data_IF_089037299085
#
_entry.id   IF_089037299085
#
_cell.length_a   1.000
_cell.length_b   1.000
_cell.length_c   1.000
_cell.angle_alpha   90.00
_cell.angle_beta   90.00
_cell.angle_gamma   90.00
#
_symmetry.space_group_name_H-M   'P 1'
#
loop_
_entity.id
_entity.type
_entity.pdbx_description
1 polymer ?
#
# COMPACT_ATOMS: atom_id res chain seq x y z
N UNK A 1 -29.09 -4.09 -2.76
CA UNK A 1 -27.94 -3.27 -3.39
C UNK A 1 -27.67 -4.28 -4.29
N UNK A 2 -27.26 -4.04 -5.92
CA UNK A 2 -27.10 -5.03 -6.53
C UNK A 2 -25.31 -5.51 -6.88
N UNK A 3 -25.28 -6.97 -7.02
CA UNK A 3 -23.91 -7.66 -6.64
C UNK A 3 -22.71 -6.39 -7.65
N UNK A 4 -23.25 -5.76 -8.57
CA UNK A 4 -22.08 -5.01 -8.93
C UNK A 4 -21.47 -3.40 -8.70
N UNK A 5 -22.72 -3.13 -7.77
CA UNK A 5 -22.48 -1.83 -6.69
C UNK A 5 -21.87 -2.15 -5.89
N UNK A 6 -21.84 -3.56 -5.34
CA UNK A 6 -20.62 -4.00 -3.73
C UNK A 6 -19.67 -4.65 -4.66
N UNK A 7 -19.32 -4.83 -5.73
CA UNK A 7 -18.21 -4.75 -6.53
C UNK A 7 -17.58 -3.92 -6.57
N UNK A 8 -18.01 -2.70 -7.42
CA UNK A 8 -17.61 -1.18 -7.42
C UNK A 8 -17.20 -0.32 -6.30
N UNK A 9 -17.87 -0.97 -5.20
CA UNK A 9 -17.85 -0.04 -3.37
C UNK A 9 -16.11 -0.74 -3.42
N UNK A 10 -15.94 -2.24 -3.10
CA UNK A 10 -14.41 -2.74 -2.68
C UNK A 10 -13.61 -2.45 -3.48
N UNK A 11 -13.56 -2.11 -4.66
CA UNK A 11 -12.55 -1.65 -5.78
C UNK A 11 -12.44 -0.26 -5.31
N UNK A 12 -13.31 0.55 -4.82
CA UNK A 12 -13.03 2.51 -4.66
C UNK A 12 -12.55 2.37 -3.05
N UNK A 13 -12.43 1.20 -2.26
CA UNK A 13 -12.01 1.30 -0.52
C UNK A 13 -10.76 1.62 -0.51
N UNK A 14 -10.09 1.06 -1.15
CA UNK A 14 -8.45 1.35 -1.10
C UNK A 14 -8.28 2.78 -1.03
N UNK A 15 -8.93 3.41 -2.29
CA UNK A 15 -8.77 4.64 -2.72
C UNK A 15 -9.54 6.06 -1.74
N UNK A 16 -10.22 5.72 -1.70
CA UNK A 16 -11.09 6.20 -0.63
C UNK A 16 -10.38 6.28 0.79
N UNK A 17 -9.73 4.97 1.23
CA UNK A 17 -8.91 5.18 2.71
C UNK A 17 -7.42 5.31 2.80
N UNK A 18 -6.99 5.67 1.45
CA UNK A 18 -5.70 5.98 1.21
C UNK A 18 -6.15 8.03 1.26
N UNK A 19 -7.27 8.43 0.65
CA UNK A 19 -7.31 9.91 0.67
C UNK A 19 -7.72 10.18 2.07
N UNK A 20 -8.33 9.17 3.11
CA UNK A 20 -8.80 9.77 4.21
C UNK A 20 -7.55 9.87 5.16
N UNK A 21 -6.79 8.72 4.92
CA UNK A 21 -5.00 8.89 4.95
C UNK A 21 -4.56 10.08 4.94
N UNK A 22 -4.66 10.29 3.23
CA UNK A 22 -3.87 11.78 3.17
C UNK A 22 -4.49 12.95 3.87
N UNK A 23 -5.27 13.15 3.83
CA UNK A 23 -6.39 14.43 4.61
C UNK A 23 -6.26 14.72 6.33
N UNK A 24 -5.90 12.88 6.71
CA UNK A 24 -5.55 13.23 8.58
C UNK A 24 -3.77 13.31 8.36
N UNK A 25 -3.45 12.59 7.54
CA UNK A 25 -2.21 12.92 7.72
C UNK A 25 -1.46 14.77 7.09
N UNK A 26 -2.12 15.35 6.15
CA UNK A 26 -1.93 16.86 5.91
C UNK A 26 -2.29 17.22 7.43
N UNK A 27 -3.81 16.94 7.77
CA UNK A 27 -4.23 17.75 9.21
C UNK A 27 -2.83 17.46 10.16
N UNK A 28 -2.51 16.62 10.78
CA UNK A 28 -1.06 16.37 11.39
C UNK A 28 0.24 16.79 10.87
N UNK A 29 0.75 17.47 10.24
CA UNK A 29 1.72 18.01 9.54
C UNK A 29 1.31 19.43 9.70
N UNK A 30 0.10 19.74 9.36
CA UNK A 30 -0.31 21.19 9.32
C UNK A 30 -0.41 21.66 10.79
N UNK A 31 -0.85 20.80 11.99
CA UNK A 31 -0.82 20.95 13.34
C UNK A 31 0.35 20.37 13.91
N UNK A 32 1.46 20.28 13.35
CA UNK A 32 2.82 19.40 14.21
C UNK A 32 3.42 20.26 15.25
N UNK A 33 3.20 21.83 15.43
CA UNK A 33 3.66 22.37 16.20
C UNK A 33 3.06 22.60 17.48
N UNK A 34 1.32 22.00 17.33
CA UNK A 34 0.50 21.99 18.48
C UNK A 34 0.69 20.24 18.83
N UNK A 35 0.87 19.40 18.68
CA UNK A 35 0.73 18.16 18.91
C UNK A 35 1.79 17.64 19.46
N UNK A 36 2.37 17.10 20.53
CA UNK A 36 3.43 17.25 21.50
C UNK A 36 4.29 15.91 20.52
N UNK A 37 3.76 14.81 19.96
CA UNK A 37 4.65 13.78 19.22
C UNK A 37 3.77 13.50 17.86
N UNK A 38 4.09 14.34 16.86
CA UNK A 38 3.46 14.06 15.50
C UNK A 38 3.96 12.90 15.09
N UNK A 39 5.14 11.82 15.29
CA UNK A 39 5.93 10.58 14.64
C UNK A 39 4.72 10.06 15.43
N UNK A 40 4.15 9.77 17.32
CA UNK A 40 3.55 8.64 17.25
C UNK A 40 1.95 8.93 16.82
N UNK A 41 1.63 9.94 16.04
CA UNK A 41 0.40 10.05 15.76
C UNK A 41 0.27 9.45 13.76
N UNK A 42 1.55 9.84 13.29
CA UNK A 42 1.57 9.55 12.12
C UNK A 42 1.81 7.60 11.99
N UNK A 43 2.43 7.13 13.19
CA UNK A 43 2.28 5.53 13.27
C UNK A 43 1.28 5.04 13.93
N UNK A 44 0.77 5.42 14.81
CA UNK A 44 -0.65 4.98 15.32
C UNK A 44 -2.02 4.91 13.87
N UNK A 45 -1.72 5.76 12.58
CA UNK A 45 -2.21 5.81 11.71
C UNK A 45 -1.74 4.85 10.62
N UNK A 46 -0.43 3.98 10.75
CA UNK A 46 0.14 3.20 10.21
C UNK A 46 -0.33 2.26 10.35
N UNK A 47 -0.47 2.30 11.47
CA UNK A 47 -1.03 0.63 12.32
C UNK A 47 -2.63 0.24 11.84
N UNK A 48 -3.45 1.92 11.98
CA UNK A 48 -4.85 1.50 11.60
C UNK A 48 -4.92 1.43 10.00
N UNK A 49 -3.73 1.63 9.01
CA UNK A 49 -3.57 1.12 7.97
C UNK A 49 -3.66 -0.01 7.50
N UNK A 50 -2.76 -0.86 8.46
CA UNK A 50 -2.46 -2.45 8.67
C UNK A 50 -3.93 -3.05 8.91
N UNK A 51 -4.16 -2.31 9.59
CA UNK A 51 -5.51 -2.84 10.43
C UNK A 51 -6.71 -3.29 9.21
N UNK A 52 -6.91 -1.61 8.28
CA UNK A 52 -7.71 -1.97 7.23
C UNK A 52 -7.22 -3.17 6.13
N UNK A 53 -5.81 -3.16 5.46
CA UNK A 53 -5.51 -3.64 4.49
C UNK A 53 -6.06 -5.47 5.27
N UNK A 54 -5.63 -5.91 6.32
CA UNK A 54 -5.88 -7.29 6.68
C UNK A 54 -7.74 -7.08 6.97
N UNK A 55 -8.36 -6.22 6.85
CA UNK A 55 -9.74 -6.03 6.77
C UNK A 55 -10.11 -6.68 5.81
N UNK A 56 -9.55 -5.22 4.53
CA UNK A 56 -9.99 -5.55 3.27
C UNK A 56 -9.14 -6.85 2.18
N UNK A 57 -8.17 -6.98 2.51
CA UNK A 57 -8.20 -8.88 2.38
C UNK A 57 -8.93 -9.77 2.63
N UNK A 58 -9.67 -9.51 4.15
CA UNK A 58 -10.29 -11.21 4.64
C UNK A 58 -11.86 -10.94 3.79
N UNK A 59 -12.36 -9.32 3.76
CA UNK A 59 -13.54 -8.70 2.76
C UNK A 59 -13.29 -9.83 2.06
N UNK A 60 -11.93 -9.96 0.84
CA UNK A 60 -12.48 -10.05 -0.46
C UNK A 60 -12.14 -11.47 -0.45
N UNK A 61 -11.48 -12.15 0.50
CA UNK A 61 -11.40 -13.81 0.48
C UNK A 61 -12.79 -14.31 0.61
N UNK A 62 -13.63 -13.77 2.06
CA UNK A 62 -14.96 -14.28 2.25
C UNK A 62 -15.83 -13.84 0.90
N UNK A 63 -15.96 -12.56 0.24
CA UNK A 63 -16.18 -12.34 -1.20
C UNK A 63 -16.05 -13.30 -2.16
N UNK A 64 -14.76 -13.46 -2.33
CA UNK A 64 -14.20 -14.57 -3.45
C UNK A 64 -15.27 -16.38 -2.76
N UNK A 65 -14.80 -16.14 -1.99
CA UNK A 65 -15.96 -17.77 -1.42
C UNK A 65 -17.21 -17.64 -1.44
N UNK A 66 -17.88 -16.88 -1.11
CA UNK A 66 -19.39 -16.85 -1.63
C UNK A 66 -19.59 -16.62 -3.15
N UNK A 67 -18.69 -16.33 -4.17
CA UNK A 67 -18.84 -15.66 -5.18
C UNK A 67 -18.40 -17.37 -5.96
N UNK A 68 -17.35 -18.04 -5.61
CA UNK A 68 -17.73 -19.74 -5.93
C UNK A 68 -18.55 -20.36 -5.71
N UNK A 69 -18.73 -20.39 -4.52
CA UNK A 69 -20.09 -21.06 -4.00
C UNK A 69 -21.11 -21.31 -4.59
N UNK A 70 -21.31 -19.79 -5.40
CA UNK A 70 -22.69 -19.43 -5.86
C UNK A 70 -22.52 -20.37 -7.45
N UNK A 71 -21.36 -20.93 -8.02
CA UNK A 71 -21.61 -21.37 -9.09
C UNK A 71 -21.09 -22.87 -9.20
N UNK A 72 -21.45 -24.23 -9.85
CA UNK A 72 -21.22 -25.19 -9.67
C UNK A 72 -19.95 -25.35 -9.73
N UNK A 73 -19.15 -24.85 -11.29
CA UNK A 73 -18.04 -25.13 -12.25
C UNK A 73 -16.99 -24.51 -10.63
N UNK A 74 -17.55 -23.43 -10.33
CA UNK A 74 -16.25 -22.52 -9.38
C UNK A 74 -16.12 -23.72 -8.02
N UNK A 75 -17.27 -23.92 -7.61
CA UNK A 75 -17.47 -24.85 -6.22
C UNK A 75 -16.24 -25.56 -6.29
N UNK A 76 -15.99 -26.56 -7.54
CA UNK A 76 -14.83 -27.63 -7.32
C UNK A 76 -13.81 -26.81 -7.06
N UNK A 77 -13.61 -25.76 -7.14
CA UNK A 77 -12.05 -24.94 -6.67
C UNK A 77 -12.13 -24.95 -5.39
N UNK A 78 -13.11 -24.75 -4.82
CA UNK A 78 -12.76 -24.71 -3.26
C UNK A 78 -12.46 -25.49 -2.47
N UNK A 79 -12.82 -27.31 -3.12
CA UNK A 79 -12.49 -28.38 -2.49
C UNK A 79 -11.37 -28.96 -3.75
N UNK A 80 -10.82 -28.51 -4.13
CA UNK A 80 -9.56 -28.87 -4.85
C UNK A 80 -8.47 -28.44 -4.23
N UNK A 81 -7.19 -30.12 -4.57
CA UNK A 81 -6.26 -29.69 -4.02
C UNK A 81 -5.44 -29.29 -4.25
N UNK A 82 -4.19 -28.43 -3.92
CA UNK A 82 -3.19 -27.75 -4.65
C UNK A 82 -2.38 -28.39 -5.37
N UNK A 83 -2.33 -28.46 -6.22
CA UNK A 83 -1.37 -28.79 -7.14
C UNK A 83 0.30 -28.99 -6.74
N UNK A 84 0.90 -30.14 -6.13
CA UNK A 84 2.05 -30.13 -5.89
C UNK A 84 3.26 -30.34 -6.76
N UNK A 85 2.75 -30.80 -8.13
CA UNK A 85 3.19 -30.80 -9.02
C UNK A 85 3.32 -29.73 -10.15
N UNK A 86 2.85 -28.44 -9.64
CA UNK A 86 2.57 -26.99 -10.07
C UNK A 86 4.22 -26.18 -10.04
N UNK A 87 4.29 -25.62 -11.31
CA UNK A 87 5.95 -24.79 -11.60
C UNK A 87 6.21 -23.59 -10.77
N UNK A 88 6.26 -24.10 -9.03
CA UNK A 88 6.10 -22.97 -8.46
C UNK A 88 7.41 -22.75 -7.48
N UNK A 89 8.40 -21.56 -7.98
CA UNK A 89 10.22 -21.61 -7.55
C UNK A 89 10.02 -22.13 -6.56
N UNK A 90 11.67 -22.90 -6.35
CA UNK A 90 11.82 -23.82 -5.24
C UNK A 90 11.63 -23.12 -3.39
N UNK A 91 11.92 -21.53 -3.47
CA UNK A 91 11.74 -21.00 -1.88
C UNK A 91 10.15 -20.40 -1.49
N UNK A 92 9.46 -21.56 -2.57
CA UNK A 92 7.81 -21.15 -2.54
C UNK A 92 7.14 -22.36 -2.01
N UNK A 93 7.58 -23.53 -2.58
CA UNK A 93 7.49 -24.89 -2.37
C UNK A 93 7.15 -25.04 -1.32
N UNK A 94 8.08 -25.27 -0.37
CA UNK A 94 7.72 -25.80 1.33
C UNK A 94 6.02 -24.57 2.01
N UNK A 95 6.41 -23.61 1.37
CA UNK A 95 5.21 -23.26 1.58
C UNK A 95 3.60 -23.43 1.36
N UNK A 96 4.06 -24.31 -0.04
CA UNK A 96 2.87 -24.86 -0.70
C UNK A 96 1.93 -26.14 0.23
N UNK A 97 3.03 -26.74 1.07
CA UNK A 97 2.91 -27.93 2.14
C UNK A 97 2.04 -27.55 3.24
N UNK A 98 2.30 -25.83 3.86
CA UNK A 98 0.81 -25.59 4.33
C UNK A 98 0.04 -25.86 4.69
N UNK A 99 -0.82 -25.84 3.17
CA UNK A 99 -1.89 -25.74 2.64
C UNK A 99 -2.85 -26.98 2.57
N UNK A 100 -3.82 -27.28 3.31
CA UNK A 100 -4.54 -28.62 3.44
C UNK A 100 -5.22 -29.00 2.28
N UNK A 101 -4.99 -30.60 1.88
CA UNK A 101 -5.91 -31.22 0.96
C UNK A 101 -7.08 -30.91 0.52
N UNK A 102 -7.71 -30.73 1.42
CA UNK A 102 -8.95 -30.01 0.92
C UNK A 102 -9.25 -28.21 1.52
N UNK A 103 -9.37 -27.44 0.49
CA UNK A 103 -9.82 -26.04 0.13
C UNK A 103 -7.98 -25.63 0.08
N UNK A 104 -7.28 -26.33 -0.62
CA UNK A 104 -5.96 -25.86 -0.64
C UNK A 104 -5.58 -24.78 -1.64
N UNK A 105 -6.57 -25.06 -2.98
CA UNK A 105 -5.96 -24.54 -4.02
C UNK A 105 -6.81 -22.93 -3.89
N UNK A 106 -8.23 -22.80 -3.19
CA UNK A 106 -8.64 -21.79 -2.86
C UNK A 106 -7.69 -20.88 -1.60
N UNK A 107 -6.84 -21.41 -0.66
CA UNK A 107 -6.21 -20.75 -0.04
C UNK A 107 -5.30 -20.34 -0.55
N UNK A 108 -4.92 -21.02 -1.38
CA UNK A 108 -3.38 -20.26 -2.42
C UNK A 108 -3.53 -19.02 -3.38
N UNK A 109 -4.53 -19.54 -3.96
CA UNK A 109 -5.59 -18.54 -4.77
C UNK A 109 -5.52 -16.84 -4.20
N UNK A 110 -6.03 -17.40 -2.74
CA UNK A 110 -6.74 -15.79 -1.86
C UNK A 110 -5.32 -15.33 -1.72
N UNK A 111 -3.75 -16.30 -0.70
CA UNK A 111 -3.11 -15.40 -0.48
C UNK A 111 -2.24 -14.82 -1.34
N UNK A 112 -2.15 -14.99 -2.61
CA UNK A 112 -1.89 -14.91 -3.88
C UNK A 112 -2.20 -13.67 -4.38
N UNK A 113 -3.92 -13.84 -4.34
CA UNK A 113 -4.23 -12.20 -4.92
C UNK A 113 -4.71 -11.78 -4.02
N UNK A 114 -4.89 -11.74 -2.82
CA UNK A 114 -5.42 -10.81 -1.77
C UNK A 114 -4.31 -10.17 -0.95
N UNK A 115 -3.83 -11.22 -0.25
CA UNK A 115 -2.89 -10.85 1.04
C UNK A 115 -1.04 -10.37 0.73
N UNK A 116 -0.73 -11.28 -0.69
CA UNK A 116 0.45 -10.95 -1.13
C UNK A 116 0.83 -9.75 -1.39
N UNK A 117 -0.58 -8.77 -2.12
CA UNK A 117 -0.23 -7.42 -2.25
C UNK A 117 -0.53 -6.78 -0.75
N UNK A 118 -0.57 -6.83 0.32
CA UNK A 118 -0.55 -6.19 1.34
C UNK A 118 1.08 -6.60 2.03
N UNK A 119 1.38 -7.76 1.76
CA UNK A 119 2.53 -7.73 2.40
C UNK A 119 3.81 -7.76 1.59
N UNK A 120 4.00 -7.21 0.34
CA UNK A 120 4.56 -6.38 -0.41
C UNK A 120 4.59 -5.30 -0.31
N UNK A 121 3.13 -4.29 -0.20
CA UNK A 121 3.11 -3.10 0.14
C UNK A 121 3.78 -2.95 1.60
N UNK A 122 3.43 -3.56 2.47
CA UNK A 122 4.41 -3.58 3.94
C UNK A 122 5.49 -3.26 4.26
N UNK A 123 6.15 -4.22 3.36
CA UNK A 123 7.33 -4.62 3.06
C UNK A 123 8.03 -3.50 2.26
N UNK A 124 8.16 -3.35 1.45
CA UNK A 124 8.33 -1.87 0.54
C UNK A 124 8.29 -0.52 1.39
N UNK A 125 7.06 -0.46 2.03
CA UNK A 125 6.68 0.48 2.60
C UNK A 125 7.89 0.56 4.22
N UNK A 126 7.91 -0.55 4.42
CA UNK A 126 9.09 -0.91 5.73
C UNK A 126 10.67 -0.68 4.94
N UNK A 127 10.99 -0.84 4.37
CA UNK A 127 12.04 -0.71 3.81
C UNK A 127 12.31 0.88 3.36
N UNK A 128 11.48 1.19 2.70
CA UNK A 128 11.47 2.71 2.62
C UNK A 128 11.94 3.97 3.66
N UNK A 129 11.30 3.53 5.05
CA UNK A 129 11.28 3.96 6.49
C UNK A 129 12.39 3.53 7.09
N UNK A 130 13.34 2.26 6.24
CA UNK A 130 14.74 2.20 7.28
C UNK A 130 15.50 3.24 6.49
N UNK A 131 15.18 3.37 5.04
CA UNK A 131 15.57 4.30 3.93
C UNK A 131 15.96 5.31 4.82
N UNK A 132 14.71 5.74 4.68
CA UNK A 132 14.45 7.41 5.57
C UNK A 132 15.00 7.96 6.84
N UNK A 133 14.95 6.59 7.69
CA UNK A 133 15.61 6.75 8.98
C UNK A 133 17.57 6.81 9.15
N UNK A 134 17.87 6.27 8.15
CA UNK A 134 19.30 5.73 7.52
C UNK A 134 19.53 7.24 7.56
N UNK A 135 19.26 7.65 6.43
CA UNK A 135 19.22 9.16 5.70
C UNK A 135 18.97 10.12 6.56
N UNK A 136 17.95 10.22 7.42
CA UNK A 136 17.91 11.01 8.99
C UNK A 136 18.80 11.18 9.22
N UNK A 137 19.83 9.92 9.81
CA UNK A 137 20.79 9.86 10.54
C UNK A 137 21.91 10.67 9.98
N UNK A 138 22.19 10.95 8.47
CA UNK A 138 23.45 11.43 8.06
C UNK A 138 23.24 12.64 7.36
N UNK A 139 21.94 12.96 7.21
CA UNK A 139 21.50 14.70 6.76
C UNK A 139 19.94 14.84 7.47
N UNK A 140 20.33 15.49 8.71
CA UNK A 140 19.36 15.97 9.36
C UNK A 140 18.19 16.74 9.24
N UNK A 141 19.08 17.93 8.81
CA UNK A 141 18.54 19.10 7.80
C UNK A 141 17.60 18.99 6.98
N UNK A 142 17.37 18.16 6.74
CA UNK A 142 16.27 17.69 5.67
C UNK A 142 15.26 16.82 6.25
N UNK A 143 14.95 16.71 7.14
CA UNK A 143 13.66 16.53 8.13
C UNK A 143 13.43 16.76 9.99
N UNK A 144 12.26 17.20 9.59
CA UNK A 144 12.05 17.62 10.74
C UNK A 144 11.05 15.88 11.47
N UNK A 145 10.48 16.25 12.45
CA UNK A 145 10.01 15.06 13.57
C UNK A 145 8.93 14.80 13.47
N UNK A 146 8.67 13.56 12.83
CA UNK A 146 8.48 13.10 12.42
C UNK A 146 7.86 12.25 10.72
N UNK A 147 8.68 13.32 9.99
CA UNK A 147 9.18 13.16 8.61
C UNK A 147 8.94 11.57 8.32
N UNK A 148 9.83 10.86 8.48
CA UNK A 148 10.31 9.78 8.06
C UNK A 148 9.02 8.61 8.82
N UNK A 149 8.18 8.96 9.67
CA UNK A 149 7.00 8.67 9.89
C UNK A 149 5.56 8.46 8.95
N UNK A 150 5.65 9.83 8.69
CA UNK A 150 5.09 10.38 7.64
C UNK A 150 4.98 9.71 6.20
N UNK A 151 6.30 9.51 5.53
CA UNK A 151 6.89 8.75 4.58
C UNK A 151 5.91 7.33 4.50
N UNK A 152 6.51 6.79 5.49
CA UNK A 152 5.99 5.32 6.16
C UNK A 152 4.49 5.40 5.55
N UNK A 153 4.07 6.33 6.53
CA UNK A 153 2.37 6.31 6.57
C UNK A 153 1.48 6.40 4.82
N UNK A 154 2.17 7.35 4.45
CA UNK A 154 1.96 7.66 2.85
C UNK A 154 2.19 6.08 2.03
N UNK A 155 3.60 5.62 2.22
CA UNK A 155 3.85 4.70 0.96
C UNK A 155 3.43 3.54 1.65
N UNK A 156 2.48 3.24 2.21
CA UNK A 156 2.03 1.76 3.14
C UNK A 156 0.45 1.85 2.77
N UNK A 157 0.19 3.16 3.28
CA UNK A 157 -1.38 3.31 2.33
C UNK A 157 -1.26 3.61 1.15
N UNK A 158 -0.24 4.16 0.05
CA UNK A 158 -0.55 3.81 -1.21
C UNK A 158 -0.77 2.34 -1.70
N UNK A 159 -0.53 1.05 -0.75
CA UNK A 159 -0.63 -0.26 -1.28
C UNK A 159 0.33 -0.81 -2.22
N UNK A 160 0.23 -1.91 -2.77
CA UNK A 160 0.65 -1.93 -3.82
C UNK A 160 -0.72 -2.12 -5.01
N UNK A 161 0.44 -1.79 -6.29
CA UNK A 161 1.58 -1.40 -6.76
C UNK A 161 2.08 0.01 -6.18
N UNK A 162 1.20 0.76 -5.91
CA UNK A 162 0.95 2.24 -5.91
C UNK A 162 2.04 2.94 -5.00
N UNK A 163 2.53 1.80 -4.07
CA UNK A 163 3.78 2.30 -3.59
C UNK A 163 5.38 2.19 -4.13
N UNK A 164 5.69 1.79 -5.42
CA UNK A 164 6.48 2.18 -6.17
C UNK A 164 6.35 3.30 -6.88
N UNK A 165 5.35 3.63 -7.11
CA UNK A 165 4.89 4.96 -7.81
C UNK A 165 5.19 6.22 -7.05
N UNK A 166 4.73 5.80 -5.50
CA UNK A 166 5.27 6.85 -4.63
C UNK A 166 6.48 7.13 -4.30
N UNK A 167 7.13 5.95 -4.14
CA UNK A 167 8.84 6.41 -4.10
C UNK A 167 9.26 7.23 -5.30
N UNK A 168 9.11 6.36 -6.32
CA UNK A 168 9.22 7.40 -7.59
C UNK A 168 8.83 8.64 -7.42
N UNK A 169 7.64 8.72 -7.08
CA UNK A 169 7.36 10.29 -7.06
C UNK A 169 7.59 11.07 -5.89
N UNK A 170 8.38 10.58 -5.05
CA UNK A 170 8.71 11.26 -4.09
C UNK A 170 9.95 12.24 -4.81
N UNK A 171 11.20 11.29 -5.21
CA UNK A 171 12.13 11.34 -5.53
C UNK A 171 11.74 12.51 -7.04
N UNK A 172 11.02 12.44 -7.84
CA UNK A 172 10.55 13.35 -8.45
C UNK A 172 10.08 15.23 -7.95
N UNK A 173 9.44 14.84 -6.76
CA UNK A 173 8.75 15.77 -6.23
C UNK A 173 9.62 16.58 -5.58
N UNK A 174 10.96 16.28 -4.49
CA UNK A 174 11.92 16.77 -4.19
C UNK A 174 12.58 17.70 -5.21
N UNK A 175 12.91 17.34 -6.57
CA UNK A 175 13.15 18.12 -7.28
C UNK A 175 12.05 19.78 -7.38
N UNK A 176 10.53 19.28 -7.56
CA UNK A 176 9.84 20.28 -7.79
C UNK A 176 9.71 21.27 -6.56
N UNK A 177 9.64 20.22 -5.14
CA UNK A 177 9.56 21.37 -3.99
C UNK A 177 10.74 21.78 -3.68
N UNK A 178 11.76 21.74 -3.83
CA UNK A 178 13.10 22.51 -4.01
C UNK A 178 13.05 23.62 -5.11
N UNK A 179 12.93 23.59 -6.52
CA UNK A 179 12.43 24.49 -7.35
C UNK A 179 11.83 25.51 -6.74
N UNK A 180 10.63 25.10 -6.72
CA UNK A 180 9.63 26.23 -6.10
C UNK A 180 9.76 26.90 -4.57
N UNK A 181 10.54 26.23 -3.78
CA UNK A 181 11.42 26.54 -2.57
C UNK A 181 12.45 27.71 -2.67
N UNK A 182 13.29 27.63 -3.77
CA UNK A 182 14.59 28.09 -4.71
C UNK A 182 13.47 29.87 -4.89
N UNK A 183 12.56 29.37 -5.74
CA UNK A 183 11.85 30.42 -6.07
C UNK A 183 11.50 31.95 -5.40
N UNK A 184 10.83 30.95 -3.98
CA UNK A 184 10.50 32.13 -2.86
C UNK A 184 11.78 32.67 -2.18
N UNK A 185 13.08 32.12 -2.35
CA UNK A 185 14.07 32.33 -1.63
C UNK A 185 14.01 31.93 -0.16
N UNK A 186 13.58 30.30 -0.07
CA UNK A 186 14.07 29.58 0.66
C UNK A 186 14.96 28.32 0.71
N UNK A 187 16.23 28.45 1.35
CA UNK A 187 17.22 27.66 1.36
C UNK A 187 17.16 26.11 2.25
N UNK A 188 16.71 26.18 2.37
CA UNK A 188 16.35 24.54 2.68
C UNK A 188 14.68 24.02 2.44
N UNK A 189 14.56 22.71 2.07
CA UNK A 189 13.47 22.11 1.86
C UNK A 189 13.36 20.82 2.80
N UNK A 190 12.31 20.86 3.74
CA UNK A 190 12.02 19.39 4.22
C UNK A 190 11.62 18.17 3.11
N UNK A 191 11.69 16.86 3.54
CA UNK A 191 10.78 16.15 3.39
C UNK A 191 9.83 15.67 3.27
N UNK A 192 8.90 16.40 4.06
CA UNK A 192 7.35 16.38 4.36
C UNK A 192 6.62 16.84 3.17
N UNK A 193 6.82 18.02 3.18
CA UNK A 193 5.90 18.49 1.71
C UNK A 193 6.04 17.70 0.32
N UNK A 194 7.23 17.06 0.23
CA UNK A 194 7.62 16.29 -0.76
C UNK A 194 6.80 14.94 -0.63
N UNK A 195 6.52 14.66 0.56
CA UNK A 195 5.81 13.28 0.70
C UNK A 195 4.38 13.47 -0.11
N UNK A 196 4.12 14.37 0.78
CA UNK A 196 2.43 15.09 0.86
C UNK A 196 2.34 15.08 -0.77
N UNK A 197 3.12 15.79 -1.49
CA UNK A 197 2.79 15.80 -2.89
C UNK A 197 2.84 14.86 -3.47
N UNK A 198 4.38 14.34 -3.24
CA UNK A 198 3.86 12.91 -3.88
C UNK A 198 2.89 11.99 -3.78
N UNK A 199 1.91 11.62 -2.40
CA UNK A 199 0.93 10.68 -1.89
C UNK A 199 -0.52 11.39 -2.71
N UNK A 200 -0.37 12.61 -3.25
CA UNK A 200 -1.44 14.11 -3.78
C UNK A 200 -1.37 13.46 -5.20
N UNK A 201 -0.27 12.77 -6.14
CA UNK A 201 0.33 12.50 -7.09
C UNK A 201 -0.58 11.01 -7.37
N UNK A 202 0.24 10.24 -6.54
CA UNK A 202 0.15 8.81 -6.54
C UNK A 202 -1.98 8.58 -6.47
N UNK A 203 -2.03 9.13 -5.99
CA UNK A 203 -3.43 9.29 -5.83
C UNK A 203 -4.39 9.17 -6.86
N UNK A 204 -4.18 10.50 -7.20
CA UNK A 204 -4.84 11.44 -8.65
C UNK A 204 -4.33 10.16 -9.90
N UNK A 205 -2.99 9.69 -10.10
CA UNK A 205 -2.72 9.56 -11.40
C UNK A 205 -1.83 7.83 -10.97
N UNK A 206 -1.94 7.35 -9.87
CA UNK A 206 -1.86 6.25 -9.97
C UNK A 206 -1.68 5.11 -10.91
N UNK A 207 -2.92 4.62 -10.59
CA UNK A 207 -3.94 4.32 -11.53
C UNK A 207 -2.96 4.24 -12.98
N UNK A 208 -3.26 4.90 -13.97
CA UNK A 208 -2.54 5.42 -14.64
C UNK A 208 -0.77 5.08 -15.11
N UNK A 209 -0.27 5.73 -14.05
CA UNK A 209 0.93 5.04 -14.13
C UNK A 209 1.52 3.63 -13.64
N UNK A 210 0.82 3.10 -13.08
CA UNK A 210 0.97 1.75 -12.63
C UNK A 210 0.73 0.87 -13.95
N UNK A 211 -0.31 1.41 -14.64
CA UNK A 211 -1.01 0.55 -15.52
C UNK A 211 0.36 1.26 -17.00
N UNK A 212 1.07 2.33 -17.46
CA UNK A 212 1.85 2.56 -18.41
C UNK A 212 3.23 1.68 -17.89
N UNK A 213 3.54 1.71 -16.70
CA UNK A 213 4.75 1.28 -16.33
C UNK A 213 4.76 -0.61 -16.11
N UNK A 214 3.60 -0.81 -16.61
CA UNK A 214 3.36 -2.36 -17.06
C UNK A 214 3.72 -3.01 -15.52
N UNK A 215 2.95 -2.21 -14.51
CA UNK A 215 3.50 -2.85 -12.85
C UNK A 215 2.08 -3.53 -12.38
N UNK A 216 1.17 -3.65 -13.03
CA UNK A 216 -0.13 -4.48 -13.19
C UNK A 216 0.17 -5.80 -13.45
N UNK A 217 -0.54 -6.60 -11.81
CA UNK A 217 0.12 -8.05 -12.14
C UNK A 217 -1.22 -8.71 -12.83
N UNK A 218 -2.54 -8.10 -13.02
CA UNK A 218 -3.05 -8.21 -14.28
C UNK A 218 -3.07 -7.34 -15.27
N UNK A 219 -2.91 -7.71 -16.38
CA UNK A 219 -3.32 -6.60 -17.73
C UNK A 219 -4.69 -7.07 -18.08
N UNK A 220 -5.70 -5.71 -17.59
CA UNK A 220 -7.07 -5.95 -17.57
C UNK A 220 -7.05 -5.80 -19.55
#
# INVERSE_FOLDING_TARGET
MSLESLSQALLLMPYVWQGGVFLAALYIFRKRSVFADPAARFKKLAWATGGFWVFYALTLTVFQYYSWLANSFSEILLRSPLDPTAPVPAPIKWFLDLFPENFGYFLFYSYGRFWLEIILAAIFAYVFYLFLRMLRKYRERFFEEGEPELGWLLAFSAGWPNVTIFVFLSFVSVVLVSGYRLVLGQRYTTLGPVFLLASLLTLVSGFWLVSAMGLGVLRL
#
